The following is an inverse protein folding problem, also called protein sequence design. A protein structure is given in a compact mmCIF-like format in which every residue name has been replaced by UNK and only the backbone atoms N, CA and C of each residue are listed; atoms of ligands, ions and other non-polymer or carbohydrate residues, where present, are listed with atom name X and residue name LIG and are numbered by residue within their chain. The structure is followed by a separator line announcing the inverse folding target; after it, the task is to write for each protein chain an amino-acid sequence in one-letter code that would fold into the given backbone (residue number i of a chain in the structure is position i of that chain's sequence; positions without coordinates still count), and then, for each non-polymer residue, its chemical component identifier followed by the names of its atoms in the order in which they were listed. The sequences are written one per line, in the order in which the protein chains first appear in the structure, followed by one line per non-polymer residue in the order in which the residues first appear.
data_IF_778715725675
#
_entry.id   IF_778715725675
#
_cell.length_a   1.000
_cell.length_b   1.000
_cell.length_c   1.000
_cell.angle_alpha   90.00
_cell.angle_beta   90.00
_cell.angle_gamma   90.00
#
_symmetry.space_group_name_H-M   'P 1'
#
loop_
_entity.id
_entity.type
_entity.pdbx_description
1 polymer ?
#
# COMPACT_ATOMS: atom_id res chain seq x y z
N UNK A 1 10.65 -15.71 10.87
CA UNK A 1 10.45 -15.74 8.66
C UNK A 1 10.95 -14.46 8.53
N UNK A 2 12.02 -14.67 7.58
CA UNK A 2 12.38 -13.59 6.78
C UNK A 2 11.58 -12.43 6.17
N UNK A 3 11.62 -11.00 6.46
CA UNK A 3 10.71 -10.01 5.76
C UNK A 3 10.58 -10.22 4.58
N UNK A 4 11.34 -10.97 3.48
CA UNK A 4 11.03 -11.35 2.36
C UNK A 4 10.73 -12.41 2.15
N UNK A 5 10.23 -13.15 2.43
CA UNK A 5 9.65 -14.49 2.58
C UNK A 5 8.30 -14.59 3.12
N UNK A 6 7.40 -13.46 3.55
CA UNK A 6 6.17 -13.22 4.21
C UNK A 6 5.64 -12.19 3.43
N UNK A 7 6.20 -11.00 2.39
CA UNK A 7 5.57 -10.15 1.95
C UNK A 7 5.12 -11.11 0.26
N UNK A 8 5.26 -12.10 0.00
CA UNK A 8 5.29 -12.76 -1.20
C UNK A 8 3.91 -13.66 -0.61
N UNK A 9 3.36 -13.50 0.54
CA UNK A 9 2.21 -14.67 1.02
C UNK A 9 1.01 -13.82 1.09
N UNK A 10 0.23 -14.20 0.37
CA UNK A 10 -1.15 -13.67 0.19
C UNK A 10 -2.03 -13.88 1.56
N UNK A 11 -1.87 -14.24 2.30
CA UNK A 11 -2.81 -14.29 3.25
C UNK A 11 -2.25 -13.48 4.32
N UNK A 12 -0.91 -13.08 4.76
CA UNK A 12 -0.49 -12.14 5.21
C UNK A 12 -0.90 -10.90 4.64
N UNK A 13 -0.36 -10.41 3.61
CA UNK A 13 -1.01 -9.26 2.83
C UNK A 13 -1.77 -9.09 3.31
N UNK A 14 -3.23 -10.06 3.05
CA UNK A 14 -4.76 -9.79 2.68
C UNK A 14 -4.55 -9.08 4.63
N UNK A 15 -3.72 -9.89 5.92
CA UNK A 15 -4.20 -9.40 7.47
C UNK A 15 -3.77 -7.93 7.23
N UNK A 16 -2.40 -7.58 6.44
CA UNK A 16 -2.20 -6.17 6.77
C UNK A 16 -3.08 -5.16 6.10
N UNK A 17 -3.67 -5.60 5.32
CA UNK A 17 -4.61 -4.81 4.27
C UNK A 17 -5.83 -4.38 5.35
N UNK A 18 -6.27 -5.58 6.03
CA UNK A 18 -7.10 -5.51 6.70
C UNK A 18 -6.93 -4.41 8.00
N UNK A 19 -6.03 -4.84 8.34
CA UNK A 19 -5.50 -3.51 9.49
C UNK A 19 -5.31 -2.65 9.17
N UNK A 20 -4.68 -2.49 8.38
CA UNK A 20 -4.73 -1.06 7.76
C UNK A 20 -5.89 -0.32 7.34
N UNK A 21 -6.78 -1.42 6.79
CA UNK A 21 -7.89 -0.19 5.96
C UNK A 21 -8.96 0.23 7.88
N UNK A 22 -9.00 -0.88 8.85
CA UNK A 22 -9.31 -0.36 9.97
C UNK A 22 -8.81 0.43 10.80
N UNK A 23 -7.64 0.51 11.00
CA UNK A 23 -6.65 2.08 11.26
C UNK A 23 -7.27 3.42 10.91
N UNK A 24 -6.99 3.35 9.38
CA UNK A 24 -7.36 4.63 8.12
C UNK A 24 -9.02 4.77 8.37
N UNK A 25 -10.48 3.88 8.83
CA UNK A 25 -11.28 4.24 9.28
C UNK A 25 -11.30 4.77 10.56
N UNK A 26 -10.09 4.14 11.48
CA UNK A 26 -10.32 4.52 13.46
C UNK A 26 -11.19 3.90 13.37
N UNK A 27 -11.34 2.60 13.34
CA UNK A 27 -12.40 1.24 13.83
C UNK A 27 -11.36 0.58 15.13
N UNK A 28 -10.01 1.05 14.86
CA UNK A 28 -9.14 0.14 15.77
C UNK A 28 -7.56 1.73 15.71
N UNK A 29 -7.53 1.15 17.38
CA UNK A 29 -6.36 2.40 17.30
C UNK A 29 -5.16 2.02 16.60
N UNK A 30 -4.12 2.78 15.78
CA UNK A 30 -2.84 2.42 15.07
C UNK A 30 -1.71 1.83 16.19
N UNK A 31 -2.00 2.04 17.41
CA UNK A 31 -0.75 1.23 18.80
C UNK A 31 -1.17 0.25 18.71
N UNK A 32 -2.29 -0.45 18.81
CA UNK A 32 -3.03 -1.50 19.15
C UNK A 32 -3.09 -2.67 18.26
N UNK A 33 -3.37 -1.84 16.96
CA UNK A 33 -3.30 -2.77 15.95
C UNK A 33 -1.64 -3.36 15.15
N UNK A 34 -1.26 -2.66 15.75
CA UNK A 34 0.70 -2.88 15.01
C UNK A 34 1.14 -3.97 15.99
N UNK A 35 0.76 -3.77 17.48
CA UNK A 35 1.75 -4.80 18.21
C UNK A 35 0.59 -6.49 17.99
N UNK A 36 -0.53 -6.27 17.66
CA UNK A 36 -1.24 -7.79 17.19
C UNK A 36 -0.66 -8.48 15.92
N UNK A 37 -0.51 -6.91 14.82
CA UNK A 37 -0.09 -7.74 13.51
C UNK A 37 1.14 -7.73 13.83
N UNK A 38 2.15 -7.23 13.83
CA UNK A 38 3.71 -7.56 15.03
C UNK A 38 3.62 -8.67 15.16
N UNK A 39 3.45 -9.45 16.27
CA UNK A 39 3.10 -10.85 16.41
C UNK A 39 2.47 -12.04 15.35
N UNK A 40 1.76 -11.45 14.31
CA UNK A 40 1.28 -12.58 13.66
C UNK A 40 1.89 -12.65 12.41
N UNK A 41 2.78 -11.42 11.92
CA UNK A 41 3.75 -11.72 10.63
C UNK A 41 5.48 -11.87 11.24
N UNK A 42 5.49 -11.76 12.27
CA UNK A 42 7.17 -11.61 13.17
C UNK A 42 7.96 -10.54 12.62
N UNK A 43 7.51 -9.54 13.12
CA UNK A 43 8.06 -7.88 12.57
C UNK A 43 7.67 -6.99 13.73
N UNK A 44 8.19 -5.61 13.79
CA UNK A 44 8.37 -4.61 14.81
C UNK A 44 6.80 -3.85 14.41
N UNK A 45 6.35 -3.74 15.68
CA UNK A 45 5.47 -3.01 15.65
C UNK A 45 5.61 -1.15 14.80
N UNK A 46 6.78 -0.70 14.90
CA UNK A 46 7.08 0.16 14.20
C UNK A 46 7.20 0.29 12.39
N UNK A 47 7.96 -1.01 12.06
CA UNK A 47 7.28 -1.69 10.77
C UNK A 47 5.87 -1.91 10.64
N UNK A 48 5.26 -2.32 11.28
CA UNK A 48 4.17 -2.08 10.69
C UNK A 48 3.54 -1.34 10.66
N UNK A 49 3.49 0.00 11.28
CA UNK A 49 2.82 1.41 11.31
C UNK A 49 3.23 1.68 10.08
N UNK A 50 4.27 1.84 9.49
CA UNK A 50 4.66 2.08 7.95
C UNK A 50 3.38 1.35 6.94
N UNK A 51 3.35 0.29 6.94
CA UNK A 51 2.03 -0.15 6.29
C UNK A 51 0.88 0.89 6.54
N UNK A 52 0.13 0.96 7.70
CA UNK A 52 -0.69 1.91 8.03
C UNK A 52 -0.75 3.26 7.38
N UNK A 53 0.25 4.24 7.62
CA UNK A 53 0.48 5.19 6.79
C UNK A 53 0.32 5.18 5.11
N UNK A 54 1.11 4.43 4.64
CA UNK A 54 1.12 4.18 2.96
C UNK A 54 -0.43 3.82 2.86
N UNK A 55 -0.76 2.85 3.33
CA UNK A 55 -2.50 3.11 3.31
C UNK A 55 -3.10 4.39 3.34
N UNK A 56 -3.09 4.50 4.20
CA UNK A 56 -3.65 6.29 4.51
C UNK A 56 -3.29 7.13 3.10
N UNK A 57 -1.75 7.61 3.59
CA UNK A 57 -1.51 8.00 2.13
C UNK A 57 -2.00 8.06 0.29
N UNK A 58 -2.21 6.45 0.42
CA UNK A 58 -2.78 6.36 -0.92
C UNK A 58 -4.52 6.49 -0.87
N UNK A 59 -5.14 6.64 0.07
CA UNK A 59 -6.72 7.04 0.40
C UNK A 59 -6.67 8.28 0.29
N UNK A 60 -5.89 9.08 0.44
CA UNK A 60 -5.34 10.41 0.44
C UNK A 60 -5.06 11.49 -0.95
N UNK A 61 -4.66 10.32 -1.62
CA UNK A 61 -3.42 10.65 -2.78
C UNK A 61 -2.66 11.22 -2.65
N UNK A 62 -1.71 11.08 -1.25
CA UNK A 62 -0.67 11.94 -1.04
C UNK A 62 0.74 11.01 -1.04
N UNK A 63 1.95 11.38 -1.34
CA UNK A 63 2.84 10.88 -1.63
C UNK A 63 3.24 9.97 -0.25
N UNK A 64 3.79 8.84 -0.14
CA UNK A 64 4.60 8.15 1.39
C UNK A 64 5.75 8.01 0.93
N UNK A 65 6.77 8.52 2.09
CA UNK A 65 8.16 8.25 1.95
C UNK A 65 8.78 7.34 2.21
N UNK A 66 8.04 6.21 2.87
CA UNK A 66 8.88 4.32 3.39
C UNK A 66 7.34 3.45 2.90
N UNK A 67 7.96 2.19 2.29
CA UNK A 67 7.04 1.57 1.75
C UNK A 67 7.86 0.30 2.79
N UNK A 68 6.95 -1.15 2.82
CA UNK A 68 6.88 -2.08 3.26
C UNK A 68 7.11 -2.87 1.82
N UNK A 69 7.76 -2.83 0.87
CA UNK A 69 7.73 -2.76 -0.75
C UNK A 69 6.87 -3.17 -1.99
N UNK A 70 7.03 -3.54 -2.73
CA UNK A 70 6.23 -3.15 -4.23
C UNK A 70 4.78 -4.33 -3.92
N UNK A 71 5.32 -5.98 -3.65
CA UNK A 71 4.12 -6.23 -3.68
C UNK A 71 3.04 -5.98 -2.38
N UNK A 72 3.36 -5.32 -1.46
CA UNK A 72 2.27 -4.60 -0.57
C UNK A 72 1.46 -3.46 -0.95
N UNK A 73 2.35 -2.39 -2.36
CA UNK A 73 1.14 -1.46 -2.89
C UNK A 73 0.93 -2.07 -3.87
N UNK A 74 0.94 -3.35 -4.74
CA UNK A 74 0.47 -3.47 -5.57
C UNK A 74 -0.94 -3.86 -4.89
N UNK A 75 -0.77 -4.95 -4.01
CA UNK A 75 -2.09 -5.49 -3.42
C UNK A 75 -3.07 -4.82 -2.79
N UNK A 76 -2.35 -3.17 -2.44
CA UNK A 76 -3.25 -2.54 -1.56
C UNK A 76 -3.97 -2.07 -3.18
N UNK A 77 -3.22 -1.54 -4.13
CA UNK A 77 -4.01 -0.86 -5.77
C UNK A 77 -5.26 -1.93 -5.70
N UNK A 78 -4.85 -3.16 -6.14
CA UNK A 78 -6.03 -4.44 -6.39
C UNK A 78 -7.20 -4.22 -5.45
N UNK A 79 -7.23 -4.20 -4.16
CA UNK A 79 -7.65 -4.50 -3.15
C UNK A 79 -8.72 -3.67 -2.79
N UNK A 80 -8.19 -2.07 -3.31
CA UNK A 80 -8.92 -0.90 -3.54
C UNK A 80 -9.68 -0.67 -4.74
N UNK A 81 -9.02 -1.16 -5.70
CA UNK A 81 -9.82 -1.25 -7.21
C UNK A 81 -10.96 -2.35 -6.93
N UNK A 82 -10.67 -3.14 -6.26
CA UNK A 82 -12.47 -4.11 -5.88
C UNK A 82 -13.25 -3.90 -4.91
N UNK A 83 -12.69 -2.88 -3.63
CA UNK A 83 -13.69 -2.86 -2.89
C UNK A 83 -13.81 -1.29 -2.58
N UNK A 84 -13.39 -0.70 -2.71
CA UNK A 84 -13.45 1.42 -2.49
C UNK A 84 -13.70 1.94 -3.59
N UNK A 85 -13.65 1.54 -4.67
CA UNK A 85 -14.21 2.04 -5.84
C UNK A 85 -13.25 3.33 -6.89
N UNK A 86 -13.84 3.49 -7.76
CA UNK A 86 -12.73 4.09 -9.03
C UNK A 86 -12.43 5.33 -8.50
N UNK A 87 -12.83 6.21 -7.41
CA UNK A 87 -12.57 7.26 -6.55
C UNK A 87 -11.31 7.18 -5.86
N UNK A 88 -11.31 6.04 -5.00
CA UNK A 88 -10.52 5.64 -3.98
C UNK A 88 -9.19 5.44 -4.60
N UNK A 89 -9.01 4.33 -5.97
CA UNK A 89 -8.29 3.71 -6.79
C UNK A 89 -7.46 5.16 -7.60
N UNK A 90 -8.18 6.04 -8.43
CA UNK A 90 -7.68 7.08 -9.11
C UNK A 90 -6.45 7.63 -7.78
N UNK A 91 -7.20 7.63 -6.26
CA UNK A 91 -6.02 8.74 -5.41
C UNK A 91 -4.63 7.63 -5.17
N UNK A 92 -5.40 6.00 -5.25
CA UNK A 92 -4.29 5.45 -5.05
C UNK A 92 -3.42 5.51 -6.12
N UNK A 93 -3.15 5.40 -6.69
CA UNK A 93 -2.56 5.63 -8.20
C UNK A 93 -2.00 6.94 -8.21
N UNK A 94 -2.37 8.17 -8.29
CA UNK A 94 -1.61 9.64 -7.78
C UNK A 94 -0.49 9.02 -6.40
N UNK A 95 -1.06 8.37 -5.59
CA UNK A 95 -0.06 8.67 -4.57
C UNK A 95 1.13 7.48 -4.78
N UNK A 96 0.94 6.45 -5.73
CA UNK A 96 2.25 5.61 -5.92
C UNK A 96 2.86 6.34 -6.95
N UNK A 97 2.24 6.69 -7.76
CA UNK A 97 3.28 7.32 -9.26
C UNK A 97 4.14 8.51 -8.48
N UNK A 98 3.32 9.37 -7.53
CA UNK A 98 4.36 9.86 -6.83
C UNK A 98 5.00 10.07 -6.29
N UNK A 99 5.18 8.19 -5.61
CA UNK A 99 6.45 7.60 -4.60
C UNK A 99 7.06 6.87 -5.70
N UNK A 100 6.94 6.46 -6.89
CA UNK A 100 7.67 6.06 -7.81
C UNK A 100 8.97 7.38 -8.22
N UNK A 101 8.00 8.40 -8.67
CA UNK A 101 8.76 9.40 -9.35
C UNK A 101 9.85 10.34 -8.19
N UNK A 102 9.38 9.81 -6.58
CA UNK A 102 10.27 10.56 -5.84
C UNK A 102 11.24 9.37 -5.56
N UNK A 103 11.49 7.98 -5.97
CA UNK A 103 12.31 7.33 -5.75
C UNK A 103 13.57 7.26 -6.74
N UNK A 104 12.88 7.46 -8.06
CA UNK A 104 13.51 7.67 -9.63
C UNK A 104 14.56 9.28 -8.98
N UNK A 105 14.11 10.13 -8.67
CA UNK A 105 14.50 11.37 -8.28
C UNK A 105 15.89 11.03 -7.29
N UNK A 106 15.76 9.98 -6.70
CA UNK A 106 17.11 9.60 -5.95
C UNK A 106 18.17 8.52 -6.63
N UNK A 107 17.69 8.18 -7.33
CA UNK A 107 18.39 7.05 -8.13
C UNK A 107 17.66 5.79 -8.05
N UNK A 108 16.79 5.32 -7.60
CA UNK A 108 16.30 3.97 -6.99
C UNK A 108 14.80 4.01 -8.27
N UNK A 109 15.36 3.11 -9.77
CA UNK A 109 14.49 2.87 -10.89
C UNK A 109 12.72 2.13 -10.13
N UNK A 110 11.61 2.07 -10.20
CA UNK A 110 10.74 1.89 -9.72
C UNK A 110 9.89 0.86 -11.17
N UNK A 111 10.48 0.59 -12.08
CA UNK A 111 10.20 -0.23 -13.35
C UNK A 111 8.94 -1.53 -12.89
N UNK A 112 9.49 -2.07 -12.03
CA UNK A 112 7.95 -3.09 -12.19
C UNK A 112 6.40 -2.74 -11.58
N UNK A 113 6.85 -1.93 -10.44
CA UNK A 113 6.02 -0.92 -9.78
C UNK A 113 5.19 0.11 -10.61
N UNK A 114 5.83 0.72 -11.85
CA UNK A 114 4.87 1.44 -12.87
C UNK A 114 4.42 0.49 -13.80
N UNK A 115 5.09 -0.70 -14.11
CA UNK A 115 4.14 -1.56 -15.22
C UNK A 115 3.13 -2.09 -14.12
N UNK A 116 2.97 -2.33 -13.17
CA UNK A 116 1.41 -2.56 -12.35
C UNK A 116 0.55 -2.26 -12.10
N UNK A 117 0.88 -0.62 -12.11
CA UNK A 117 0.16 0.61 -12.05
C UNK A 117 -0.21 0.65 -13.23
N UNK A 118 0.55 0.33 -14.38
CA UNK A 118 -0.23 0.60 -15.86
C UNK A 118 -1.37 -0.36 -16.04
N UNK A 119 -0.82 -1.41 -15.46
CA UNK A 119 -1.97 -2.96 -15.89
C UNK A 119 -2.97 -2.94 -14.91
N UNK A 120 -3.05 -2.30 -13.78
CA UNK A 120 -4.15 -1.67 -12.98
C UNK A 120 -5.24 -0.50 -14.04
N UNK A 121 -4.54 0.35 -14.58
CA UNK A 121 -4.55 1.38 -14.94
C UNK A 121 -5.83 0.87 -16.44
N UNK A 122 -5.05 -0.31 -17.10
CA UNK A 122 -5.45 -0.87 -18.24
C UNK A 122 -6.91 -1.73 -17.97
N UNK A 123 -7.11 -2.45 -16.65
CA UNK A 123 -7.77 -3.47 -16.72
C UNK A 123 -9.18 -2.53 -16.16
N UNK A 124 -9.09 -1.51 -15.44
CA UNK A 124 -10.13 -0.62 -14.33
C UNK A 124 -10.44 -0.01 -15.64
N UNK A 125 -9.92 0.98 -16.29
CA UNK A 125 -10.08 2.07 -17.29
C UNK A 125 -9.93 3.21 -16.17
N UNK A 126 -9.55 3.27 -14.59
CA UNK A 126 -9.25 4.96 -13.77
C UNK A 126 -7.89 5.03 -14.08
N UNK A 127 -7.60 6.15 -13.64
CA UNK A 127 -6.87 7.29 -13.95
C UNK A 127 -6.64 7.97 -12.70
N UNK A 128 -4.90 7.96 -12.64
CA UNK A 128 -4.77 8.71 -11.46
C UNK A 128 -5.07 9.60 -11.44
N UNK A 129 -5.40 10.40 -10.13
CA UNK A 129 -6.61 11.29 -9.99
C UNK A 129 -5.55 13.04 -10.18
N UNK A 130 -6.16 13.68 -10.82
CA UNK A 130 -5.37 14.83 -11.95
C UNK A 130 -4.63 14.88 -12.75
N UNK A 131 -4.31 13.76 -13.20
CA UNK A 131 -3.86 12.99 -14.93
C UNK A 131 -4.61 13.66 -15.87
#
# INVERSE_FOLDING_TARGET
MTHDAWIQNPEVLEKIFLASRLVCREEIAPDKAAVKLAEMIDDTPEAVKVYFDMYAHMRQGRIFKQSGGDPMIIYFLQRIAQEDGDRALAFALKSVYGFSGFKESVGCYMDDLNKACADIQRITGVKPAGA
#
